data_IF_944956604870
#
_entry.id   IF_944956604870
#
_cell.length_a   1.000
_cell.length_b   1.000
_cell.length_c   1.000
_cell.angle_alpha   90.00
_cell.angle_beta   90.00
_cell.angle_gamma   90.00
#
_symmetry.space_group_name_H-M   'P 1'
#
loop_
_entity.id
_entity.type
_entity.pdbx_description
1 polymer ?
#
# COMPACT_ATOMS: atom_id res chain seq x y z
N UNK A 1 -17.89 18.60 -6.66
CA UNK A 1 -17.15 16.88 -6.29
C UNK A 1 -15.31 17.10 -5.37
N UNK A 2 -15.78 16.25 -4.29
CA UNK A 2 -14.64 16.09 -3.45
C UNK A 2 -14.32 15.13 -3.89
N UNK A 3 -12.65 14.78 -3.95
CA UNK A 3 -11.96 14.14 -3.89
C UNK A 3 -11.31 13.58 -2.91
N UNK A 4 -12.05 12.83 -1.97
CA UNK A 4 -11.77 12.77 -0.67
C UNK A 4 -11.43 11.64 -0.26
N UNK A 5 -10.24 11.35 -0.14
CA UNK A 5 -9.25 10.00 0.22
C UNK A 5 -9.22 9.99 1.53
N UNK A 6 -9.47 8.61 2.19
CA UNK A 6 -9.88 8.07 3.16
C UNK A 6 -9.11 6.69 3.38
N UNK A 7 -8.63 6.12 4.49
CA UNK A 7 -8.39 4.96 4.74
C UNK A 7 -8.98 4.01 5.49
N UNK A 8 -9.53 2.96 5.61
CA UNK A 8 -10.38 2.22 5.82
C UNK A 8 -10.25 0.34 6.36
N UNK A 9 -10.70 -0.36 6.83
CA UNK A 9 -10.23 -1.84 6.73
C UNK A 9 -10.83 -2.48 5.51
N UNK A 10 -10.11 -3.67 5.33
CA UNK A 10 -10.49 -4.61 4.58
C UNK A 10 -12.15 -5.29 4.37
N UNK A 11 -12.73 -5.23 3.49
CA UNK A 11 -14.22 -5.71 3.79
C UNK A 11 -14.39 -6.67 2.67
N UNK A 12 -15.36 -7.41 2.36
CA UNK A 12 -15.62 -7.97 1.66
C UNK A 12 -16.46 -7.54 0.52
N UNK A 13 -16.40 -6.42 0.35
CA UNK A 13 -16.99 -5.67 -0.72
C UNK A 13 -15.60 -4.92 -1.78
N UNK A 14 -14.86 -5.08 -1.04
CA UNK A 14 -13.15 -5.02 -1.76
C UNK A 14 -12.46 -5.97 -2.26
N UNK A 15 -12.83 -7.46 -2.68
CA UNK A 15 -12.56 -8.54 -2.91
C UNK A 15 -12.20 -8.60 -4.47
N UNK A 16 -13.10 -8.17 -5.06
CA UNK A 16 -13.18 -8.18 -6.37
C UNK A 16 -12.21 -7.22 -6.97
N UNK A 17 -11.83 -5.94 -6.98
CA UNK A 17 -11.06 -4.78 -7.72
C UNK A 17 -9.82 -5.26 -6.60
N UNK A 18 -9.79 -5.68 -5.53
CA UNK A 18 -8.20 -5.89 -5.03
C UNK A 18 -7.89 -7.13 -5.48
N UNK A 19 -8.48 -8.45 -6.05
CA UNK A 19 -8.08 -9.45 -6.86
C UNK A 19 -7.66 -9.09 -8.52
N UNK A 20 -8.13 -7.90 -8.92
CA UNK A 20 -7.53 -7.62 -10.03
C UNK A 20 -6.42 -6.52 -10.01
N UNK A 21 -6.33 -6.24 -8.66
CA UNK A 21 -5.03 -5.15 -8.73
C UNK A 21 -3.94 -6.02 -7.50
N UNK A 22 -3.69 -7.42 -7.47
CA UNK A 22 -3.18 -8.29 -7.05
C UNK A 22 -2.37 -9.23 -8.14
N UNK A 23 -3.10 -9.26 -9.54
CA UNK A 23 -2.61 -9.89 -10.89
C UNK A 23 -2.02 -8.75 -11.74
N UNK A 24 -2.27 -7.36 -11.39
CA UNK A 24 -1.99 -6.28 -12.46
C UNK A 24 -0.49 -6.56 -13.11
N UNK A 25 -0.65 -6.17 -13.90
CA UNK A 25 1.38 -6.44 -14.58
C UNK A 25 2.34 -5.68 -14.06
N UNK A 26 2.09 -4.14 -13.88
CA UNK A 26 2.70 -3.20 -13.42
C UNK A 26 2.61 -3.60 -11.75
N UNK A 27 1.86 -3.93 -10.99
CA UNK A 27 2.40 -4.46 -9.67
C UNK A 27 3.08 -5.94 -9.30
N UNK A 28 2.47 -6.60 -10.21
CA UNK A 28 3.46 -7.94 -10.29
C UNK A 28 4.62 -7.44 -10.50
N UNK A 29 5.07 -6.54 -11.43
CA UNK A 29 6.55 -6.31 -12.49
C UNK A 29 7.61 -5.69 -10.93
N UNK A 30 7.12 -4.60 -10.22
CA UNK A 30 7.22 -4.32 -9.44
C UNK A 30 7.27 -4.82 -7.69
N UNK A 31 6.37 -5.89 -7.22
CA UNK A 31 6.37 -6.51 -6.28
C UNK A 31 6.03 -7.58 -6.56
N UNK A 32 6.98 -8.85 -6.85
CA UNK A 32 6.76 -9.93 -7.75
C UNK A 32 6.59 -10.95 -6.51
N UNK A 33 6.96 -10.83 -5.56
CA UNK A 33 6.35 -11.77 -4.22
C UNK A 33 4.94 -11.91 -3.78
N UNK A 34 4.80 -10.94 -4.04
CA UNK A 34 2.97 -10.75 -3.43
C UNK A 34 2.37 -11.50 -4.06
N UNK A 35 1.32 -12.20 -3.19
CA UNK A 35 0.34 -12.95 -3.53
C UNK A 35 -0.32 -12.41 -4.77
N UNK A 36 -0.99 -13.72 -5.78
CA UNK A 36 -2.22 -13.31 -6.48
C UNK A 36 -3.50 -13.24 -5.47
N UNK A 37 -3.62 -14.62 -4.90
CA UNK A 37 -4.35 -14.80 -3.91
C UNK A 37 -5.18 -13.66 -3.14
N UNK A 38 -6.22 -13.12 -3.26
CA UNK A 38 -6.75 -12.11 -2.33
C UNK A 38 -7.51 -12.46 -0.65
N UNK A 39 -7.62 -13.91 -0.81
CA UNK A 39 -7.98 -14.30 0.69
C UNK A 39 -6.68 -14.82 1.59
N UNK A 40 -5.57 -15.13 1.08
CA UNK A 40 -4.10 -15.50 1.42
C UNK A 40 -3.53 -14.28 1.46
N UNK A 41 -3.52 -13.16 1.13
CA UNK A 41 -2.95 -11.67 1.24
C UNK A 41 -4.35 -10.96 2.41
N UNK A 42 -5.12 -10.73 2.28
CA UNK A 42 -6.15 -10.34 3.15
C UNK A 42 -6.31 -11.09 5.06
N UNK A 43 -5.91 -12.31 4.94
CA UNK A 43 -5.82 -13.33 5.92
C UNK A 43 -4.40 -12.85 6.62
N UNK A 44 -3.54 -12.88 5.99
CA UNK A 44 -1.88 -12.75 6.65
C UNK A 44 -1.87 -11.15 7.09
N UNK A 45 -2.14 -10.24 5.92
CA UNK A 45 -2.45 -9.05 7.01
C UNK A 45 -3.14 -9.02 8.41
N UNK A 46 -4.26 -9.58 8.70
CA UNK A 46 -5.30 -9.61 9.49
C UNK A 46 -4.91 -10.17 10.72
N UNK A 47 -3.79 -11.51 9.92
CA UNK A 47 -2.88 -12.02 11.59
C UNK A 47 -1.37 -11.28 11.69
N UNK A 48 -0.76 -10.37 11.15
CA UNK A 48 -0.01 -10.27 11.13
C UNK A 48 -0.30 -8.40 11.87
N UNK A 49 -1.41 -7.58 11.48
CA UNK A 49 -2.63 -6.88 12.51
C UNK A 49 -2.75 -7.19 14.14
N UNK A 50 -3.29 -8.51 14.07
CA UNK A 50 -3.73 -9.24 15.79
C UNK A 50 -2.24 -9.10 16.24
N UNK A 51 -1.34 -9.64 15.76
CA UNK A 51 0.22 -10.07 16.36
C UNK A 51 0.70 -8.83 16.92
N UNK A 52 0.38 -7.52 16.55
CA UNK A 52 1.22 -6.16 16.32
C UNK A 52 2.73 -6.02 15.41
N UNK A 53 2.13 -6.66 14.93
CA UNK A 53 3.28 -6.83 13.31
C UNK A 53 3.01 -6.09 12.43
N UNK A 54 1.95 -5.64 12.07
CA UNK A 54 1.72 -4.59 10.80
C UNK A 54 0.33 -4.36 10.83
N UNK A 55 0.20 -3.19 10.08
CA UNK A 55 -0.92 -2.84 9.37
C UNK A 55 -1.45 -2.75 8.15
N UNK A 56 -2.96 -2.77 7.94
CA UNK A 56 -3.09 -2.91 6.61
C UNK A 56 -4.34 -1.80 6.11
N UNK A 57 -4.40 -1.09 5.50
CA UNK A 57 -5.13 -0.34 4.87
C UNK A 57 -5.80 0.02 3.43
N UNK A 58 -7.48 0.06 3.37
CA UNK A 58 -7.82 0.19 2.29
C UNK A 58 -7.53 1.48 1.84
N UNK A 59 -7.00 2.14 0.88
CA UNK A 59 -7.28 3.42 0.26
C UNK A 59 -8.62 3.52 -0.78
N UNK A 60 -9.41 4.59 0.03
CA UNK A 60 -10.64 4.89 -0.66
C UNK A 60 -10.82 6.25 -0.63
N UNK A 61 -11.37 6.62 -2.26
CA UNK A 61 -11.71 7.70 -3.18
C UNK A 61 -13.01 7.91 -2.64
N UNK A 62 -14.00 8.71 -2.44
CA UNK A 62 -15.29 9.58 -1.91
C UNK A 62 -16.31 7.92 -2.05
N UNK A 63 -15.29 6.89 -0.86
CA UNK A 63 -15.65 5.81 -0.39
C UNK A 63 -15.59 4.68 -1.32
N UNK A 64 -15.25 4.88 -2.30
CA UNK A 64 -14.59 3.46 -3.33
C UNK A 64 -13.61 3.13 -3.12
N UNK A 65 -12.85 2.10 -3.08
CA UNK A 65 -11.78 1.39 -3.10
C UNK A 65 -11.21 1.14 -4.09
N UNK A 66 -9.67 2.28 -3.34
CA UNK A 66 -8.76 2.17 -4.96
C UNK A 66 -7.30 1.54 -5.01
N UNK A 67 -7.34 1.12 -3.90
CA UNK A 67 -5.69 0.89 -3.37
C UNK A 67 -5.59 0.10 -2.38
N UNK A 68 -4.20 0.00 -1.21
CA UNK A 68 -4.12 -0.17 -0.64
C UNK A 68 -2.32 0.42 0.11
N UNK A 69 -2.36 0.47 0.93
CA UNK A 69 -1.00 0.29 2.22
C UNK A 69 -0.81 -0.51 3.23
N UNK A 70 0.45 -1.16 3.01
CA UNK A 70 0.41 -2.31 4.05
C UNK A 70 2.00 -2.34 4.66
N UNK A 71 1.91 -2.18 6.41
CA UNK A 71 3.01 -1.79 6.62
C UNK A 71 3.31 -3.74 7.49
N UNK A 72 4.42 -3.95 7.10
CA UNK A 72 4.83 -4.98 8.32
C UNK A 72 5.84 -5.09 8.52
N UNK A 73 6.42 -5.82 9.99
CA UNK A 73 7.43 -6.00 10.58
C UNK A 73 7.58 -4.60 11.36
N UNK A 74 6.69 -4.39 12.08
CA UNK A 74 6.38 -3.06 12.86
C UNK A 74 7.54 -2.89 14.10
N UNK A 75 8.19 -4.24 14.51
CA UNK A 75 8.77 -3.94 15.82
C UNK A 75 10.32 -3.75 15.45
N UNK A 76 10.52 -3.94 14.45
CA UNK A 76 11.99 -3.61 14.26
C UNK A 76 12.17 -3.05 13.19
N UNK A 77 11.86 -3.07 11.97
CA UNK A 77 12.44 -2.43 10.90
C UNK A 77 10.84 -2.46 10.18
N UNK A 78 10.17 -1.46 10.30
CA UNK A 78 9.16 -1.72 9.39
C UNK A 78 8.80 -1.08 8.06
N UNK A 79 8.52 -1.94 7.33
CA UNK A 79 8.46 -1.56 5.52
C UNK A 79 6.90 -1.24 5.33
N UNK A 80 7.27 -0.85 4.50
CA UNK A 80 5.42 -0.25 3.72
C UNK A 80 5.70 -0.65 2.43
N UNK A 81 4.54 -1.12 1.69
CA UNK A 81 3.99 -1.67 0.80
C UNK A 81 2.74 -1.42 -0.06
N UNK A 82 2.49 -0.77 -0.75
CA UNK A 82 1.14 -0.20 -1.45
C UNK A 82 1.10 -0.49 -2.97
N UNK A 83 -0.31 -0.40 -3.64
CA UNK A 83 -0.75 -0.46 -4.90
C UNK A 83 -1.60 0.29 -4.89
N UNK A 84 -2.14 0.53 -5.82
CA UNK A 84 -3.65 1.70 -6.30
C UNK A 84 -3.66 1.25 -7.99
N UNK A 85 -5.34 1.05 -8.02
CA UNK A 85 -5.92 0.65 -9.57
C UNK A 85 -5.13 1.72 -10.53
N UNK A 86 -4.82 1.02 -11.88
CA UNK A 86 -4.57 2.08 -12.94
C UNK A 86 -4.70 2.77 -13.34
N UNK A 87 -6.04 3.11 -13.08
CA UNK A 87 -7.11 4.22 -13.48
C UNK A 87 -6.93 5.30 -12.63
N UNK A 88 -6.46 5.29 -11.59
CA UNK A 88 -6.23 6.29 -10.15
C UNK A 88 -4.83 6.47 -10.05
N UNK A 89 -4.11 6.18 -11.19
CA UNK A 89 -2.38 6.28 -10.83
C UNK A 89 -2.40 7.83 -11.34
N UNK A 90 -1.11 8.28 -10.69
CA UNK A 90 -0.23 9.48 -11.46
C UNK A 90 -1.78 11.01 -11.12
N UNK A 91 -2.09 10.60 -10.39
CA UNK A 91 -3.19 11.98 -9.69
C UNK A 91 -2.96 12.41 -8.03
N UNK A 92 -1.99 12.12 -6.91
CA UNK A 92 -1.48 11.99 -6.27
C UNK A 92 -2.27 11.55 -5.16
N UNK A 93 -3.17 10.64 -5.64
CA UNK A 93 -4.29 10.00 -4.30
C UNK A 93 -2.57 9.28 -3.38
N UNK A 94 -2.32 8.10 -3.69
CA UNK A 94 -1.22 7.56 -2.99
C UNK A 94 -0.39 8.57 -2.35
N UNK A 95 0.06 9.85 -3.00
CA UNK A 95 1.07 10.65 -1.62
C UNK A 95 -0.55 10.55 -1.20
N UNK A 96 -1.53 11.32 -0.96
CA UNK A 96 -2.22 12.02 0.47
C UNK A 96 -2.26 10.56 1.22
N UNK A 97 -2.65 9.53 0.73
CA UNK A 97 -2.60 8.42 1.48
C UNK A 97 -1.38 8.31 2.61
N UNK A 98 -0.39 8.26 1.81
CA UNK A 98 0.90 7.86 2.29
C UNK A 98 0.92 9.24 3.86
N UNK A 99 0.79 9.93 3.24
CA UNK A 99 0.94 11.28 4.76
C UNK A 99 -0.21 11.70 5.42
N UNK A 100 -1.09 10.75 5.19
CA UNK A 100 -2.37 10.43 6.65
C UNK A 100 -1.42 9.28 7.58
N UNK A 101 -0.70 8.25 6.93
CA UNK A 101 -0.24 7.50 7.89
C UNK A 101 1.00 8.02 8.77
N UNK A 102 2.03 8.92 7.82
CA UNK A 102 2.89 9.65 8.81
C UNK A 102 2.26 10.34 9.68
N UNK A 103 1.12 10.62 9.78
CA UNK A 103 0.48 11.62 10.98
C UNK A 103 0.19 11.16 11.98
N UNK A 104 0.08 9.45 11.65
CA UNK A 104 -0.32 8.25 12.76
C UNK A 104 0.77 8.16 13.98
N UNK A 105 1.92 8.97 14.29
CA UNK A 105 3.33 8.65 14.87
C UNK A 105 3.75 7.41 14.68
N UNK A 106 3.91 7.13 13.61
CA UNK A 106 4.54 5.64 13.24
C UNK A 106 6.13 5.95 13.48
N UNK A 107 6.65 4.83 13.55
CA UNK A 107 8.27 4.93 13.28
C UNK A 107 8.81 5.44 11.64
N UNK A 108 10.15 5.15 11.96
CA UNK A 108 10.36 5.64 10.85
C UNK A 108 10.14 4.02 9.37
N UNK A 109 9.77 4.45 8.72
CA UNK A 109 9.12 3.53 7.37
C UNK A 109 10.07 3.27 6.81
N UNK A 110 10.31 2.18 5.84
CA UNK A 110 11.27 1.69 4.96
C UNK A 110 10.40 1.18 3.67
N UNK A 111 11.15 1.71 2.35
CA UNK A 111 10.76 0.66 1.32
C UNK A 111 11.57 0.29 0.42
N UNK A 112 11.42 -0.97 0.31
CA UNK A 112 11.96 -1.97 -0.39
C UNK A 112 11.95 -2.01 -2.32
N UNK A 113 11.85 -0.86 -2.77
CA UNK A 113 11.35 -0.84 -4.41
C UNK A 113 12.81 -1.27 -5.32
N UNK A 114 11.91 -1.51 -6.71
CA UNK A 114 12.69 -1.94 -7.34
C UNK A 114 13.21 -0.64 -8.36
N UNK A 115 14.56 -0.18 -8.24
CA UNK A 115 15.20 0.91 -8.77
C UNK A 115 14.84 1.51 -10.12
N UNK A 116 13.89 0.36 -11.06
CA UNK A 116 13.11 0.92 -12.36
C UNK A 116 12.12 1.57 -11.67
N UNK A 117 11.68 1.59 -10.86
CA UNK A 117 10.26 1.71 -10.19
C UNK A 117 10.41 3.54 -9.60
N UNK A 118 10.51 4.14 -10.80
CA UNK A 118 10.78 5.65 -10.53
C UNK A 118 9.36 6.34 -10.14
N UNK A 119 8.67 6.12 -10.48
CA UNK A 119 7.09 6.59 -9.59
C UNK A 119 7.40 6.39 -8.06
N UNK A 120 7.54 5.01 -7.75
CA UNK A 120 7.39 4.71 -6.10
C UNK A 120 8.46 5.82 -5.38
N UNK A 121 10.21 5.68 -6.04
CA UNK A 121 11.11 6.52 -5.98
C UNK A 121 10.81 7.84 -5.43
N UNK A 122 10.37 8.38 -6.09
CA UNK A 122 9.65 9.79 -6.26
C UNK A 122 8.75 10.20 -5.22
N UNK A 123 7.87 9.23 -5.07
CA UNK A 123 6.80 9.18 -3.97
C UNK A 123 7.32 9.06 -2.72
N UNK A 124 8.05 8.24 -2.47
CA UNK A 124 8.87 8.28 -1.07
C UNK A 124 9.75 8.96 -0.60
N UNK A 125 10.24 9.16 -1.51
CA UNK A 125 10.77 11.19 -1.40
C UNK A 125 10.64 11.88 -1.01
N UNK A 126 9.43 12.40 -1.46
CA UNK A 126 8.35 13.58 -1.19
C UNK A 126 7.45 13.03 0.04
N UNK A 127 7.47 11.44 0.79
CA UNK A 127 6.68 11.33 1.86
C UNK A 127 7.86 10.66 3.13
N UNK A 128 8.63 11.51 2.78
CA UNK A 128 10.10 11.37 4.07
C UNK A 128 9.97 9.48 4.21
N UNK A 129 9.69 8.49 2.99
CA UNK A 129 9.92 7.26 3.35
C UNK A 129 11.97 6.99 3.04
N UNK A 130 12.36 6.24 3.99
CA UNK A 130 13.48 6.11 3.67
C UNK A 130 13.42 4.75 2.66
N UNK A 131 14.08 4.79 1.64
CA UNK A 131 14.50 3.63 0.53
C UNK A 131 15.22 2.89 0.51
N UNK A 132 14.61 1.66 0.39
CA UNK A 132 16.18 0.55 -0.10
C UNK A 132 15.91 -0.27 -1.65
N UNK A 133 16.58 0.51 -2.64
CA UNK A 133 16.19 -0.04 -3.65
C UNK A 133 16.49 -1.58 -4.26
N UNK A 134 16.54 -2.13 -4.86
CA UNK A 134 16.62 -3.77 -4.84
C UNK A 134 17.44 -3.60 -6.77
N UNK A 135 18.35 -4.04 -6.57
CA UNK A 135 19.22 -4.07 -8.21
C UNK A 135 18.42 -5.47 -8.70
#
# INVERSE_FOLDING_TARGET
MSNRITLSSFSSKDREWLSELLIDKDVRKFIPHLTTDVDVFTNDMKIAECNGLGNFWIIRLDGVGIGFISIYDLTEKPFIFYAILSAYRNKGYMKKAIKMIENLGLPTLYSQIDKGNTASICLCKKCSISIKTTI
#
